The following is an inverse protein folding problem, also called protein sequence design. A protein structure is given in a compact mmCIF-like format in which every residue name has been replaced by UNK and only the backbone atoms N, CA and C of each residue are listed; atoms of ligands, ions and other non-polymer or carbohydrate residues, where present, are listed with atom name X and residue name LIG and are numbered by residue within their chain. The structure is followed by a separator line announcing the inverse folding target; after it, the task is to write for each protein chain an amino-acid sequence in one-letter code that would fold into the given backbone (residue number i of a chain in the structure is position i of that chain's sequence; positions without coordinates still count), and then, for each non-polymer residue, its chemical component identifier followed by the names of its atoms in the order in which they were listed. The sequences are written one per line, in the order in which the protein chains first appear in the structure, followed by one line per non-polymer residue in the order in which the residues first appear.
data_IF_016807568427
#
_entry.id   IF_016807568427
#
_cell.length_a   1.000
_cell.length_b   1.000
_cell.length_c   1.000
_cell.angle_alpha   90.00
_cell.angle_beta   90.00
_cell.angle_gamma   90.00
#
_symmetry.space_group_name_H-M   'P 1'
#
loop_
_entity.id
_entity.type
_entity.pdbx_description
1 polymer ?
#
# COMPACT_ATOMS: atom_id res chain seq x y z
N UNK A 1 23.30 -32.50 -25.34
CA UNK A 1 22.86 -32.36 -24.10
C UNK A 1 22.92 -31.18 -23.08
N UNK A 2 23.72 -30.15 -23.12
CA UNK A 2 24.00 -28.77 -22.86
C UNK A 2 22.57 -27.62 -23.78
N UNK A 3 22.65 -28.23 -24.81
CA UNK A 3 21.82 -27.11 -25.72
C UNK A 3 20.06 -27.50 -25.50
N UNK A 4 20.01 -29.06 -25.64
CA UNK A 4 18.71 -29.06 -24.89
C UNK A 4 18.27 -28.82 -23.75
N UNK A 5 19.41 -28.87 -22.33
CA UNK A 5 19.22 -28.17 -21.57
C UNK A 5 18.74 -26.60 -21.39
N UNK A 6 19.52 -25.95 -22.26
CA UNK A 6 18.96 -24.93 -22.43
C UNK A 6 17.72 -24.38 -23.08
N UNK A 7 17.39 -24.71 -23.79
CA UNK A 7 16.29 -24.90 -24.32
C UNK A 7 14.94 -25.61 -23.64
N UNK A 8 15.02 -25.91 -23.02
CA UNK A 8 14.14 -26.33 -21.65
C UNK A 8 14.15 -25.68 -20.49
N UNK A 9 15.06 -24.96 -20.28
CA UNK A 9 15.45 -24.25 -18.90
C UNK A 9 14.64 -22.80 -19.94
N UNK A 10 15.11 -22.25 -20.43
CA UNK A 10 14.29 -21.08 -21.22
C UNK A 10 12.85 -21.16 -21.46
N UNK A 11 12.57 -22.06 -22.51
CA UNK A 11 11.17 -22.58 -22.46
C UNK A 11 10.33 -22.38 -20.98
N UNK A 12 10.73 -22.93 -19.79
CA UNK A 12 10.38 -23.16 -18.32
C UNK A 12 9.81 -21.46 -17.98
N UNK A 13 11.18 -21.41 -17.80
CA UNK A 13 11.93 -19.63 -17.46
C UNK A 13 10.44 -18.51 -17.98
N UNK A 14 10.48 -18.41 -18.99
CA UNK A 14 9.55 -17.93 -20.33
C UNK A 14 8.23 -18.35 -20.07
N UNK A 15 7.93 -19.56 -19.68
CA UNK A 15 6.17 -19.56 -19.41
C UNK A 15 6.38 -19.12 -17.79
N UNK A 16 7.09 -19.42 -16.86
CA UNK A 16 6.89 -19.17 -15.49
C UNK A 16 6.75 -17.81 -15.46
N UNK A 17 7.58 -17.17 -16.71
CA UNK A 17 7.78 -14.87 -16.33
C UNK A 17 6.41 -14.68 -17.11
N UNK A 18 5.89 -15.30 -18.45
CA UNK A 18 4.81 -15.14 -18.50
C UNK A 18 3.65 -15.12 -17.58
N UNK A 19 3.47 -16.29 -17.03
CA UNK A 19 2.19 -15.95 -15.66
C UNK A 19 2.48 -15.57 -14.56
N UNK A 20 3.73 -14.33 -14.36
CA UNK A 20 3.40 -13.11 -13.54
C UNK A 20 2.45 -12.54 -13.59
N UNK A 21 1.43 -12.37 -12.96
CA UNK A 21 0.23 -11.10 -12.78
C UNK A 21 0.89 -10.22 -12.02
N UNK A 22 1.53 -8.77 -12.95
CA UNK A 22 1.91 -8.08 -12.89
C UNK A 22 0.52 -6.70 -12.24
N UNK A 23 -0.86 -7.33 -13.19
CA UNK A 23 -2.08 -5.99 -12.81
C UNK A 23 -3.19 -7.06 -11.52
N UNK A 24 -2.46 -6.60 -10.42
CA UNK A 24 -2.99 -7.16 -9.24
C UNK A 24 -4.40 -6.24 -8.26
N UNK A 25 -5.47 -6.68 -8.25
CA UNK A 25 -6.45 -5.98 -7.89
C UNK A 25 -6.26 -5.53 -6.34
N UNK A 26 -6.52 -4.41 -6.04
CA UNK A 26 -6.92 -3.90 -4.12
C UNK A 26 -7.83 -4.24 -3.67
N UNK A 27 -8.69 -3.99 -4.81
CA UNK A 27 -10.28 -4.09 -4.46
C UNK A 27 -10.62 -4.21 -5.73
N UNK A 28 -11.67 -4.21 -5.66
CA UNK A 28 -13.24 -4.16 -6.87
C UNK A 28 -13.13 -3.04 -7.43
N UNK A 29 -12.72 -1.75 -7.62
CA UNK A 29 -12.42 -0.80 -8.15
C UNK A 29 -11.34 -0.15 -8.22
N UNK A 30 -10.03 -0.82 -7.76
CA UNK A 30 -8.54 -0.41 -7.71
C UNK A 30 -7.99 -1.75 -8.20
N UNK A 31 -6.94 -1.87 -9.78
CA UNK A 31 -5.39 -2.18 -9.74
C UNK A 31 -4.39 -1.35 -9.50
N UNK A 32 -3.82 -2.28 -9.32
CA UNK A 32 -2.32 -1.60 -9.29
C UNK A 32 -1.63 -2.50 -10.50
N UNK A 33 -0.39 -1.43 -11.55
CA UNK A 33 0.27 -2.04 -12.15
C UNK A 33 1.36 -2.09 -11.89
N UNK A 34 2.10 -3.27 -11.78
CA UNK A 34 3.61 -4.06 -11.35
C UNK A 34 3.96 -3.79 -12.94
N UNK A 35 4.01 -3.45 -14.08
CA UNK A 35 4.54 -3.34 -15.06
C UNK A 35 5.88 -3.17 -15.11
N UNK A 36 6.45 -3.36 -15.59
CA UNK A 36 8.46 -3.12 -15.57
C UNK A 36 8.40 -1.65 -16.28
N UNK A 37 8.72 -0.99 -15.56
CA UNK A 37 9.58 0.34 -15.95
C UNK A 37 10.90 0.24 -16.79
N UNK A 38 11.95 -0.68 -16.22
CA UNK A 38 13.08 -0.59 -16.68
C UNK A 38 13.48 -1.86 -17.07
N UNK A 39 15.19 -2.18 -17.93
CA UNK A 39 14.96 -3.34 -17.68
C UNK A 39 15.64 -4.28 -15.93
N UNK A 40 15.67 -5.26 -16.27
CA UNK A 40 15.92 -6.09 -14.44
C UNK A 40 17.49 -5.81 -15.08
N UNK A 41 18.30 -5.31 -14.00
CA UNK A 41 19.76 -4.97 -13.50
C UNK A 41 20.44 -6.53 -12.46
N UNK A 42 20.74 -7.01 -13.20
CA UNK A 42 22.05 -8.46 -12.41
C UNK A 42 22.98 -7.23 -11.56
N UNK A 43 22.60 -7.73 -10.24
CA UNK A 43 23.63 -7.16 -9.31
C UNK A 43 24.74 -8.22 -8.75
N UNK A 44 25.93 -7.60 -8.50
CA UNK A 44 26.99 -8.31 -7.99
C UNK A 44 26.76 -9.58 -7.26
N UNK A 45 26.18 -9.33 -6.45
CA UNK A 45 25.89 -10.51 -5.49
C UNK A 45 24.92 -11.76 -6.16
N UNK A 46 24.38 -12.14 -7.78
CA UNK A 46 24.16 -12.70 -8.00
C UNK A 46 22.42 -12.63 -8.42
N UNK A 47 21.90 -11.55 -7.13
CA UNK A 47 20.56 -11.33 -7.37
C UNK A 47 19.70 -10.52 -8.65
N UNK A 48 19.00 -10.51 -8.97
CA UNK A 48 18.33 -9.39 -9.87
C UNK A 48 17.56 -8.78 -9.33
N UNK A 49 17.30 -7.63 -9.80
CA UNK A 49 16.69 -6.61 -9.46
C UNK A 49 15.84 -5.80 -10.81
N UNK A 50 14.86 -6.20 -10.35
CA UNK A 50 13.03 -5.75 -11.17
C UNK A 50 13.03 -4.22 -10.66
N UNK A 51 12.50 -3.19 -11.36
CA UNK A 51 11.66 -1.84 -11.64
C UNK A 51 10.12 -2.13 -11.82
N UNK A 52 9.51 -1.68 -11.13
CA UNK A 52 8.10 -1.70 -11.18
C UNK A 52 7.15 -0.90 -11.13
N UNK A 53 6.50 0.03 -12.47
CA UNK A 53 5.96 1.52 -12.46
C UNK A 53 5.05 1.25 -10.54
N UNK A 54 4.32 0.35 -10.44
CA UNK A 54 3.56 0.54 -8.76
C UNK A 54 2.68 1.80 -9.11
N UNK A 55 1.51 1.64 -9.90
CA UNK A 55 0.66 2.73 -10.46
C UNK A 55 -0.69 2.39 -10.56
N UNK A 56 -1.84 3.24 -9.62
CA UNK A 56 -3.37 2.47 -9.70
C UNK A 56 -3.62 3.56 -11.07
N UNK A 57 -3.59 4.63 -11.25
CA UNK A 57 -3.74 5.26 -12.60
C UNK A 57 -2.81 5.63 -13.57
N UNK A 58 -3.60 6.23 -15.09
CA UNK A 58 -2.27 6.71 -15.67
C UNK A 58 -1.77 8.27 -15.44
N UNK A 59 -2.71 9.05 -14.72
CA UNK A 59 -2.37 10.15 -14.38
C UNK A 59 -1.48 9.80 -12.80
N UNK A 60 -0.53 9.11 -12.65
CA UNK A 60 0.24 9.04 -11.38
C UNK A 60 1.29 10.32 -11.57
N UNK A 61 1.27 11.25 -10.10
CA UNK A 61 2.93 11.95 -9.91
C UNK A 61 3.28 10.96 -8.87
N UNK A 62 4.19 10.05 -9.74
CA UNK A 62 4.71 9.58 -8.93
C UNK A 62 6.47 9.76 -8.98
N UNK A 63 7.18 9.77 -8.32
CA UNK A 63 8.65 9.78 -7.58
C UNK A 63 9.55 8.79 -8.31
N UNK A 64 10.59 9.30 -9.14
CA UNK A 64 11.62 7.69 -9.46
C UNK A 64 12.35 7.27 -8.14
N UNK A 65 12.04 5.91 -7.73
CA UNK A 65 12.70 6.08 -6.86
C UNK A 65 14.31 5.17 -7.56
N UNK A 66 15.63 5.64 -6.42
CA UNK A 66 16.66 4.62 -7.00
C UNK A 66 17.19 4.14 -5.72
N UNK A 67 16.65 2.00 -5.53
CA UNK A 67 17.08 1.84 -5.31
C UNK A 67 18.43 1.81 -4.18
N UNK A 68 18.67 1.69 -2.66
CA UNK A 68 19.69 0.82 -2.04
C UNK A 68 19.77 -0.47 -1.97
N UNK A 69 21.02 -1.02 -2.94
CA UNK A 69 21.29 -2.52 -2.06
C UNK A 69 21.27 -2.99 -0.52
N UNK A 70 20.15 -3.75 -0.31
CA UNK A 70 20.18 -4.41 0.96
C UNK A 70 20.66 -5.84 1.26
N UNK A 71 21.32 -5.97 1.67
CA UNK A 71 22.17 -7.67 2.28
C UNK A 71 21.12 -8.21 2.48
N UNK A 72 20.31 -9.48 2.14
CA UNK A 72 19.53 -10.51 2.98
C UNK A 72 20.07 -11.63 2.04
N UNK A 73 19.17 -12.66 3.14
CA UNK A 73 19.17 -14.42 2.90
C UNK A 73 17.83 -14.83 2.20
N UNK A 74 17.18 -13.75 1.83
CA UNK A 74 15.66 -13.93 1.67
C UNK A 74 15.88 -14.12 0.06
N UNK A 75 14.98 -14.93 -0.23
CA UNK A 75 14.70 -15.38 -1.87
C UNK A 75 14.20 -13.60 -2.55
N UNK A 76 13.32 -12.75 -2.00
CA UNK A 76 12.85 -11.63 -2.75
C UNK A 76 12.82 -10.68 -1.55
N UNK A 77 13.04 -9.15 -2.15
CA UNK A 77 13.15 -8.07 -1.07
C UNK A 77 12.31 -7.06 -1.80
N UNK A 78 11.40 -6.64 -1.53
CA UNK A 78 10.19 -5.07 -2.12
C UNK A 78 10.81 -4.35 -1.78
N UNK A 79 10.78 -3.28 -2.02
CA UNK A 79 10.97 -1.72 -1.80
C UNK A 79 9.81 -0.71 -2.55
N UNK A 80 9.05 -0.87 -1.70
CA UNK A 80 7.52 -0.17 -1.42
C UNK A 80 7.53 1.43 -0.80
N UNK A 81 7.66 1.78 -2.05
CA UNK A 81 7.68 3.45 -1.85
C UNK A 81 6.58 4.28 -1.22
N UNK A 82 6.44 4.96 -0.67
CA UNK A 82 5.08 5.76 0.13
C UNK A 82 4.07 6.63 -0.61
N UNK A 83 4.75 6.72 -1.83
CA UNK A 83 3.56 7.36 -2.59
C UNK A 83 3.05 6.48 -3.73
N UNK A 84 3.10 5.20 -3.72
CA UNK A 84 2.50 4.03 -4.35
C UNK A 84 1.20 3.78 -3.09
N UNK A 85 1.43 3.34 -2.08
CA UNK A 85 0.69 3.48 -0.96
C UNK A 85 -0.17 4.82 -0.76
N UNK A 86 0.22 5.94 -0.71
CA UNK A 86 -0.49 7.63 -0.96
C UNK A 86 -1.31 7.31 -2.18
N UNK A 87 -0.81 6.80 -3.42
CA UNK A 87 -1.73 6.90 -4.71
C UNK A 87 -3.28 5.87 -4.46
N UNK A 88 -2.78 4.70 -3.53
CA UNK A 88 -3.90 3.90 -3.34
C UNK A 88 -4.82 4.39 -2.49
N UNK A 89 -4.71 5.63 -1.13
CA UNK A 89 -5.09 5.93 -0.24
C UNK A 89 -6.40 7.07 -0.74
N UNK A 90 -5.30 7.76 -1.90
CA UNK A 90 -5.97 9.06 -2.10
C UNK A 90 -7.07 8.45 -3.44
N UNK A 91 -6.69 7.23 -4.09
CA UNK A 91 -8.03 6.73 -4.59
C UNK A 91 -8.82 6.55 -4.36
N UNK A 92 -8.93 5.31 -3.08
CA UNK A 92 -10.28 5.31 -2.39
C UNK A 92 -10.92 6.74 -1.97
N UNK A 93 -9.88 7.47 -1.08
CA UNK A 93 -10.49 8.91 -1.57
C UNK A 93 -11.61 9.38 -2.34
N UNK A 94 -10.74 9.49 -3.32
CA UNK A 94 -11.80 10.05 -4.40
C UNK A 94 -12.77 9.43 -5.09
N UNK A 95 -12.73 7.62 -4.58
CA UNK A 95 -13.82 7.26 -5.52
C UNK A 95 -15.22 7.20 -4.27
N UNK A 96 -14.98 7.95 -3.29
CA UNK A 96 -15.90 8.40 -2.05
C UNK A 96 -16.12 6.83 -0.66
N UNK A 97 -15.33 6.31 -1.05
CA UNK A 97 -15.35 5.17 -0.52
C UNK A 97 -14.96 5.42 1.60
N UNK A 98 -14.27 6.72 1.41
CA UNK A 98 -13.70 7.03 3.23
C UNK A 98 -15.16 8.52 3.41
N UNK A 99 -16.05 8.40 2.18
CA UNK A 99 -17.33 9.35 2.91
C UNK A 99 -17.98 9.00 3.84
N UNK A 100 -18.90 9.51 4.42
CA UNK A 100 -20.27 8.85 5.34
C UNK A 100 -20.97 9.61 6.05
N UNK A 101 -21.90 9.24 6.42
CA UNK A 101 -22.88 10.03 7.36
C UNK A 101 -22.76 9.68 8.78
N UNK A 102 -22.53 10.87 9.59
CA UNK A 102 -22.27 10.14 10.95
C UNK A 102 -23.35 11.59 11.77
N UNK A 103 -23.95 11.24 13.06
CA UNK A 103 -24.68 12.08 14.01
C UNK A 103 -23.18 12.50 14.70
N UNK A 104 -23.38 13.72 15.36
CA UNK A 104 -22.70 14.39 16.26
C UNK A 104 -23.37 15.17 16.78
N UNK A 105 -23.92 15.22 18.11
CA UNK A 105 -24.39 16.32 19.11
C UNK A 105 -26.15 16.54 18.48
N UNK A 106 -27.21 15.62 18.28
CA UNK A 106 -27.85 15.53 17.46
C UNK A 106 -28.02 15.92 16.03
N UNK A 107 -26.59 16.44 15.16
CA UNK A 107 -26.74 16.67 13.81
C UNK A 107 -26.41 15.90 13.29
N UNK A 108 -27.32 15.31 12.17
CA UNK A 108 -26.79 14.66 10.72
C UNK A 108 -25.48 15.47 9.95
N UNK A 109 -24.33 14.84 10.06
CA UNK A 109 -22.91 15.46 9.22
C UNK A 109 -22.73 14.24 7.98
N UNK A 110 -22.59 15.32 7.17
CA UNK A 110 -22.15 14.36 5.73
C UNK A 110 -20.79 14.97 5.86
N UNK A 111 -19.56 13.43 5.54
CA UNK A 111 -18.34 14.00 5.53
C UNK A 111 -18.04 13.24 4.15
N UNK A 112 -16.90 14.13 3.54
CA UNK A 112 -16.59 14.02 2.17
C UNK A 112 -15.20 13.89 2.21
N UNK A 113 -14.61 13.16 2.02
CA UNK A 113 -12.81 13.35 1.47
C UNK A 113 -12.84 14.10 0.19
N UNK A 114 -11.60 14.52 0.47
CA UNK A 114 -11.34 16.03 -0.11
C UNK A 114 -9.68 15.50 -0.50
N UNK A 115 -8.85 15.31 0.52
CA UNK A 115 -7.65 14.18 0.12
C UNK A 115 -6.84 13.53 1.26
N UNK A 116 -6.41 12.68 0.73
CA UNK A 116 -5.96 11.75 1.72
C UNK A 116 -4.13 10.83 1.22
N UNK A 117 -3.79 10.87 2.20
CA UNK A 117 -2.28 10.49 1.92
C UNK A 117 -1.26 9.59 3.19
N UNK A 118 -0.59 8.39 2.78
CA UNK A 118 0.10 8.14 3.73
C UNK A 118 1.74 8.39 3.63
N UNK A 119 2.23 8.63 4.96
CA UNK A 119 3.47 8.81 5.57
C UNK A 119 4.28 7.59 6.38
N UNK A 120 5.41 6.85 5.89
CA UNK A 120 6.32 6.60 7.12
C UNK A 120 7.41 6.86 7.42
N UNK A 121 7.50 8.43 7.62
CA UNK A 121 8.48 9.03 7.99
C UNK A 121 8.58 9.05 9.29
N UNK A 122 9.66 8.88 10.03
CA UNK A 122 9.94 9.19 11.41
C UNK A 122 9.33 7.65 12.19
N UNK A 123 8.49 6.59 11.68
CA UNK A 123 8.06 5.78 12.42
C UNK A 123 8.62 4.25 12.54
N UNK A 124 9.45 4.50 12.12
CA UNK A 124 10.92 2.70 11.74
C UNK A 124 10.26 2.05 13.32
N UNK A 125 11.17 2.66 14.45
CA UNK A 125 10.65 2.05 15.41
C UNK A 125 9.94 1.14 16.12
N UNK A 126 8.46 1.81 15.72
CA UNK A 126 7.73 1.10 15.70
C UNK A 126 6.04 0.58 14.95
N UNK A 127 7.16 0.52 13.52
CA UNK A 127 5.92 -0.64 12.57
C UNK A 127 4.67 0.20 11.63
N UNK A 128 4.95 1.44 12.32
CA UNK A 128 3.60 2.46 12.19
C UNK A 128 3.41 3.11 10.88
N UNK A 129 2.38 4.09 10.47
CA UNK A 129 2.59 4.78 9.03
C UNK A 129 1.31 5.94 9.82
N UNK A 130 1.74 7.07 8.91
CA UNK A 130 0.42 8.11 9.07
C UNK A 130 -0.58 8.00 8.59
N UNK A 131 -1.85 8.61 8.52
CA UNK A 131 -3.10 9.12 7.52
C UNK A 131 -3.16 10.37 7.39
N UNK A 132 -2.13 10.93 6.76
CA UNK A 132 -2.88 12.51 6.90
C UNK A 132 -4.36 12.33 5.59
N UNK A 133 -5.56 12.66 5.95
CA UNK A 133 -6.87 13.12 5.81
C UNK A 133 -7.35 14.53 5.99
N UNK A 134 -8.05 14.50 4.52
CA UNK A 134 -8.41 16.41 4.70
C UNK A 134 -10.27 15.69 4.33
N UNK A 135 -11.19 16.58 5.11
CA UNK A 135 -12.56 16.02 5.15
C UNK A 135 -13.18 17.20 4.83
N UNK A 136 -14.50 17.33 3.79
CA UNK A 136 -15.06 18.23 4.39
C UNK A 136 -16.53 17.82 4.83
N UNK A 137 -16.68 18.26 6.32
CA UNK A 137 -17.76 18.20 6.68
C UNK A 137 -18.77 19.04 6.24
N UNK A 138 -20.55 18.81 5.81
CA UNK A 138 -21.72 19.40 5.47
C UNK A 138 -22.54 18.99 6.27
N UNK A 139 -23.36 20.13 7.04
CA UNK A 139 -24.27 20.36 8.13
C UNK A 139 -25.62 20.05 7.21
N UNK A 140 -26.46 20.10 8.26
CA UNK A 140 -27.80 19.95 7.83
C UNK A 140 -28.44 21.57 7.42
N UNK A 141 -27.97 22.49 8.17
CA UNK A 141 -28.34 23.96 8.17
C UNK A 141 -27.44 24.87 6.80
N UNK A 142 -26.62 23.68 5.91
CA UNK A 142 -26.11 24.08 4.63
C UNK A 142 -24.73 24.72 5.25
N UNK A 143 -24.12 24.56 6.79
CA UNK A 143 -22.53 25.20 6.68
C UNK A 143 -21.74 24.14 6.02
N UNK A 144 -20.69 24.38 5.76
CA UNK A 144 -19.93 23.31 5.59
C UNK A 144 -18.23 24.03 5.92
N UNK A 145 -17.33 23.07 6.35
CA UNK A 145 -15.92 22.76 7.26
C UNK A 145 -15.31 21.99 6.48
N UNK A 146 -13.91 22.31 6.42
CA UNK A 146 -12.44 21.44 6.03
C UNK A 146 -12.29 21.54 7.27
N UNK A 147 -11.86 20.16 7.61
CA UNK A 147 -11.31 19.14 8.71
C UNK A 147 -9.82 18.27 7.98
N UNK A 148 -8.93 18.45 8.60
CA UNK A 148 -8.08 17.98 8.65
C UNK A 148 -7.28 16.87 9.58
N UNK A 149 -7.58 15.66 9.59
CA UNK A 149 -7.01 14.72 10.54
C UNK A 149 -5.70 13.64 10.42
N UNK A 150 -5.10 13.41 11.45
CA UNK A 150 -4.04 12.61 10.78
C UNK A 150 -4.11 11.49 12.43
N UNK A 151 -3.92 10.23 11.58
CA UNK A 151 -3.84 8.68 12.22
C UNK A 151 -2.67 8.16 12.02
N UNK A 152 -2.37 7.82 12.90
CA UNK A 152 -1.26 6.75 13.40
C UNK A 152 -2.24 5.49 12.91
N UNK A 153 -1.58 4.53 11.67
CA UNK A 153 -2.02 2.88 10.99
C UNK A 153 -0.91 1.97 11.31
N UNK A 154 -1.14 1.00 12.26
CA UNK A 154 0.32 -0.68 12.00
C UNK A 154 0.12 -1.03 10.87
N UNK A 155 1.24 -1.17 9.96
CA UNK A 155 1.54 -1.56 9.21
C UNK A 155 1.38 -3.69 9.12
N UNK A 156 0.52 -4.13 8.47
CA UNK A 156 0.65 -5.47 8.75
C UNK A 156 0.84 -6.14 7.37
N UNK A 157 1.25 -7.34 7.35
CA UNK A 157 1.26 -8.69 6.28
C UNK A 157 0.70 -10.18 6.25
N UNK A 158 0.37 -10.99 5.01
CA UNK A 158 -0.35 -12.13 5.26
C UNK A 158 0.38 -12.83 4.49
N UNK A 159 0.16 -14.08 4.65
CA UNK A 159 1.05 -15.31 3.70
C UNK A 159 0.96 -15.38 2.01
N UNK A 160 0.50 -14.28 1.90
CA UNK A 160 -0.04 -14.08 0.25
C UNK A 160 0.81 -12.79 -0.10
N UNK A 161 1.48 -12.09 0.23
CA UNK A 161 2.49 -10.86 -0.06
C UNK A 161 1.44 -10.06 -0.01
N UNK A 162 0.74 -9.90 0.97
CA UNK A 162 -0.44 -8.21 0.64
C UNK A 162 -0.19 -8.01 1.94
N UNK A 163 0.33 -6.14 1.93
CA UNK A 163 -0.02 -5.21 2.94
C UNK A 163 -1.18 -4.91 3.42
N UNK A 164 -1.97 -4.72 4.79
CA UNK A 164 -2.75 -4.45 4.87
C UNK A 164 -2.43 -3.28 6.30
N UNK A 165 -2.86 -1.86 6.35
CA UNK A 165 -3.21 -1.20 7.30
C UNK A 165 -4.48 -1.01 8.40
N UNK A 166 -3.93 -0.84 9.80
CA UNK A 166 -5.38 -1.00 10.93
C UNK A 166 -4.87 0.12 11.69
N UNK A 167 -5.98 1.07 11.94
CA UNK A 167 -5.92 2.56 12.63
C UNK A 167 -6.13 2.08 14.12
N UNK A 168 -4.64 2.67 14.21
CA UNK A 168 -4.36 2.58 15.58
C UNK A 168 -5.06 3.41 16.28
N UNK A 169 -4.80 4.91 16.16
CA UNK A 169 -4.96 5.87 16.84
C UNK A 169 -5.10 7.61 16.11
N UNK A 170 -5.76 8.30 16.82
CA UNK A 170 -5.81 9.63 16.07
C UNK A 170 -4.65 10.34 16.91
N UNK A 171 -3.92 11.08 15.83
CA UNK A 171 -2.83 12.28 16.49
C UNK A 171 -3.38 13.47 16.20
N UNK A 172 -3.75 13.74 17.85
CA UNK A 172 -4.54 14.89 18.04
C UNK A 172 -3.93 15.87 18.45
N UNK A 173 -4.38 17.29 17.16
CA UNK A 173 -3.78 18.42 17.28
C UNK A 173 -5.15 19.09 18.03
N UNK A 174 -4.05 19.55 19.59
CA UNK A 174 -4.75 20.42 20.84
C UNK A 174 -5.13 21.37 20.17
N UNK A 175 -5.14 22.23 18.74
CA UNK A 175 -5.81 23.38 18.45
C UNK A 175 -6.60 23.02 17.97
N UNK A 176 -7.14 21.76 17.59
CA UNK A 176 -8.29 21.66 16.82
C UNK A 176 -9.61 21.39 17.49
N UNK A 177 -10.17 22.32 16.43
CA UNK A 177 -11.45 23.17 16.93
C UNK A 177 -12.98 21.79 16.41
N UNK A 178 -12.47 20.82 15.74
CA UNK A 178 -13.47 19.70 15.18
C UNK A 178 -13.16 18.33 15.89
N UNK A 179 -12.32 18.39 17.34
CA UNK A 179 -11.99 17.24 18.02
C UNK A 179 -13.36 16.67 18.12
N UNK A 180 -14.48 17.38 18.52
CA UNK A 180 -16.04 16.71 18.73
C UNK A 180 -16.21 16.07 17.60
N UNK A 181 -15.75 15.82 16.27
CA UNK A 181 -16.24 14.72 15.59
C UNK A 181 -15.28 13.28 15.35
N UNK A 182 -14.16 13.50 16.70
CA UNK A 182 -12.52 12.46 15.97
C UNK A 182 -13.25 11.25 16.42
N UNK A 183 -14.10 10.59 16.89
CA UNK A 183 -14.87 9.33 17.68
C UNK A 183 -15.32 9.20 16.05
N UNK A 184 -16.60 9.81 15.91
CA UNK A 184 -17.53 9.66 14.89
C UNK A 184 -16.67 8.96 13.39
N UNK A 185 -15.41 10.14 12.64
CA UNK A 185 -14.77 10.01 12.07
C UNK A 185 -13.42 8.54 11.97
N UNK A 186 -13.10 8.57 13.01
CA UNK A 186 -12.42 7.66 13.35
C UNK A 186 -12.99 6.15 13.10
N UNK A 187 -14.12 5.92 13.39
CA UNK A 187 -15.03 4.67 13.56
C UNK A 187 -15.34 3.98 11.91
N UNK A 188 -15.81 5.23 11.19
CA UNK A 188 -16.06 5.29 9.92
C UNK A 188 -14.80 4.87 9.04
N UNK A 189 -13.12 5.53 9.28
CA UNK A 189 -12.23 5.51 8.76
C UNK A 189 -11.82 3.86 9.25
N UNK A 190 -11.79 3.48 10.23
CA UNK A 190 -11.10 1.79 11.07
C UNK A 190 -12.16 0.96 10.21
N UNK A 191 -13.35 0.88 9.55
CA UNK A 191 -13.77 0.14 8.39
C UNK A 191 -13.52 0.23 7.78
N UNK A 192 -13.19 1.67 6.22
CA UNK A 192 -12.67 1.67 5.54
C UNK A 192 -11.80 1.29 5.24
N UNK A 193 -10.29 1.67 6.30
CA UNK A 193 -8.83 1.06 5.97
C UNK A 193 -8.48 -0.08 6.28
N UNK A 194 -9.40 -0.72 6.90
CA UNK A 194 -9.78 -2.61 7.06
C UNK A 194 -10.45 -3.17 5.78
N UNK A 195 -11.12 -2.80 4.98
CA UNK A 195 -11.77 -3.31 3.94
C UNK A 195 -11.61 -3.18 2.71
N UNK A 196 -10.71 -2.10 2.69
CA UNK A 196 -10.82 -1.42 1.19
C UNK A 196 -9.05 -0.63 1.25
N UNK A 197 -8.46 -0.44 2.11
CA UNK A 197 -6.93 -0.13 2.03
C UNK A 197 -5.87 -1.54 2.25
N UNK A 198 -5.95 -1.87 1.23
CA UNK A 198 -4.66 -3.28 1.17
C UNK A 198 -3.72 -2.76 -0.52
N UNK A 199 -2.39 -3.38 -0.36
CA UNK A 199 -1.58 -3.81 -1.42
C UNK A 199 -1.01 -4.77 -1.54
N UNK A 200 -1.39 -5.41 -2.63
CA UNK A 200 -1.20 -6.75 -3.10
C UNK A 200 0.45 -6.50 -3.67
N UNK A 201 1.39 -7.68 -3.44
CA UNK A 201 2.54 -7.35 -4.16
C UNK A 201 2.37 -8.76 -5.30
N UNK A 202 2.98 -8.06 -6.40
CA UNK A 202 3.36 -9.40 -6.97
C UNK A 202 4.41 -10.54 -6.87
N UNK A 203 4.12 -12.22 -6.86
CA UNK A 203 4.09 -13.22 -6.48
C UNK A 203 4.27 -14.26 -7.62
N UNK A 204 5.38 -15.02 -7.50
CA UNK A 204 5.34 -16.05 -8.96
C UNK A 204 4.15 -16.93 -8.54
N UNK A 205 3.30 -17.62 -9.91
CA UNK A 205 2.58 -18.37 -9.75
C UNK A 205 2.42 -19.18 -8.49
N UNK A 206 1.73 -19.85 -8.11
CA UNK A 206 2.08 -21.04 -6.91
C UNK A 206 2.53 -20.82 -5.83
N UNK A 207 3.53 -19.89 -5.52
CA UNK A 207 4.64 -19.54 -4.25
C UNK A 207 3.24 -18.92 -3.64
N UNK A 208 3.81 -19.46 -2.00
CA UNK A 208 3.77 -18.66 -0.96
C UNK A 208 4.79 -17.95 -0.03
N UNK A 209 4.55 -17.79 1.09
CA UNK A 209 5.35 -16.59 1.21
C UNK A 209 6.27 -17.24 2.84
N UNK A 210 7.60 -17.88 2.83
CA UNK A 210 7.74 -17.71 4.20
C UNK A 210 9.36 -17.27 4.70
N UNK A 211 9.37 -17.36 6.12
CA UNK A 211 10.24 -16.15 7.18
C UNK A 211 10.06 -14.69 6.56
N UNK A 212 8.81 -14.48 6.29
CA UNK A 212 8.40 -12.89 5.94
C UNK A 212 8.58 -12.23 7.33
N UNK A 213 9.61 -11.16 6.76
CA UNK A 213 9.49 -9.26 7.59
C UNK A 213 9.44 -8.28 6.93
N UNK A 214 8.78 -7.46 7.49
CA UNK A 214 8.75 -6.22 7.11
C UNK A 214 9.43 -4.97 8.17
N UNK A 215 10.16 -4.03 7.35
CA UNK A 215 11.01 -3.28 7.67
C UNK A 215 10.68 -1.65 7.52
N UNK A 216 10.58 -0.85 8.22
CA UNK A 216 9.87 0.55 7.63
C UNK A 216 11.37 1.47 7.95
N UNK A 217 11.69 2.47 6.62
CA UNK A 217 12.26 3.12 6.28
C UNK A 217 11.77 4.36 6.12
N UNK A 218 12.56 5.78 5.95
CA UNK A 218 11.73 7.07 6.02
C UNK A 218 10.61 6.95 4.73
N UNK A 219 11.10 6.70 4.13
CA UNK A 219 10.27 6.91 2.81
C UNK A 219 9.57 5.70 1.97
N UNK A 220 10.06 4.39 2.93
CA UNK A 220 9.55 3.76 1.63
C UNK A 220 8.95 2.13 3.10
N UNK A 221 8.67 0.88 2.63
CA UNK A 221 8.33 -0.35 3.41
C UNK A 221 9.20 -0.91 2.62
N UNK A 222 9.75 -1.85 2.93
CA UNK A 222 11.02 -3.38 2.99
C UNK A 222 10.20 -4.22 3.05
N UNK A 223 9.96 -5.36 2.38
CA UNK A 223 8.89 -6.47 2.60
C UNK A 223 10.44 -7.53 2.51
N UNK A 224 10.61 -8.16 2.89
CA UNK A 224 11.79 -9.47 2.59
C UNK A 224 11.51 -10.51 3.31
N UNK A 225 11.22 -11.46 2.11
CA UNK A 225 10.83 -12.63 2.00
C UNK A 225 11.06 -13.85 1.51
N UNK A 226 11.06 -15.26 1.45
CA UNK A 226 10.81 -16.79 0.93
C UNK A 226 10.23 -17.36 0.23
N UNK A 227 10.09 -17.55 -0.87
CA UNK A 227 9.03 -18.25 -1.83
C UNK A 227 9.15 -19.72 -1.32
N UNK A 228 7.75 -20.69 -1.29
CA UNK A 228 7.47 -21.53 -0.92
C UNK A 228 6.72 -22.02 -2.00
N UNK A 229 7.26 -23.57 -2.91
CA UNK A 229 5.90 -23.71 -3.71
C UNK A 229 5.67 -25.49 -3.34
N UNK A 230 4.16 -25.21 -2.57
CA UNK A 230 3.70 -25.83 -1.82
C UNK A 230 3.26 -27.42 -2.59
N UNK A 231 3.14 -26.91 -3.63
CA UNK A 231 2.76 -28.20 -4.64
C UNK A 231 3.48 -28.62 -6.06
N UNK A 232 5.25 -28.42 -5.47
CA UNK A 232 5.80 -28.20 -6.27
C UNK A 232 7.02 -29.46 -6.07
#
# INVERSE_FOLDING_TARGET
FCDSLVEILDAQIRHSLARLNLLLPVNEAITVSYLLSNQPLLLPSGGIRTYHLGVTSVNHVGAKFTPTTIESDHHAIYHIHEDLMSEIVHTICRQGFMDGNFTSNEKNVHAACQKASITVKNMEATNTANILLTLLLRFRDGDETLVTKNYTVTVLYNSRLRLFFRLKSEIVNPSDSYARFSDQIFTLLSEVIRSRISLPLPIPTGAETDRSMIKLQPDRIIFATDFVFPNG
#
